data_IF_873085526937
#
_entry.id   IF_873085526937
#
_cell.length_a   1.000
_cell.length_b   1.000
_cell.length_c   1.000
_cell.angle_alpha   90.00
_cell.angle_beta   90.00
_cell.angle_gamma   90.00
#
_symmetry.space_group_name_H-M   'P 1'
#
loop_
_entity.id
_entity.type
_entity.pdbx_description
1 polymer ?
#
# COMPACT_ATOMS: atom_id res chain seq x y z
N UNK A 1 7.15 3.81 -17.26
CA UNK A 1 6.98 4.71 -16.53
C UNK A 1 5.95 5.03 -15.59
N UNK A 2 6.55 4.31 -13.96
CA UNK A 2 6.20 4.37 -13.19
C UNK A 2 6.94 5.39 -11.74
N UNK A 3 7.49 6.43 -12.05
CA UNK A 3 8.54 6.85 -10.90
C UNK A 3 7.94 7.91 -9.49
N UNK A 4 6.75 7.60 -9.64
CA UNK A 4 5.86 8.38 -8.62
C UNK A 4 4.91 7.49 -8.24
N UNK A 5 5.14 6.55 -7.14
CA UNK A 5 4.04 5.92 -6.84
C UNK A 5 4.31 4.43 -6.09
N UNK A 6 3.37 4.70 -4.60
CA UNK A 6 3.75 3.14 -3.84
C UNK A 6 3.81 2.02 -4.56
N UNK A 7 4.84 1.54 -4.55
CA UNK A 7 5.34 0.22 -4.80
C UNK A 7 3.99 -1.07 -4.35
N UNK A 8 3.78 -0.75 -3.46
CA UNK A 8 2.49 -1.98 -2.78
C UNK A 8 1.42 -1.56 -3.43
N UNK A 9 1.07 -0.20 -3.27
CA UNK A 9 -0.11 -0.06 -4.69
C UNK A 9 -0.16 -0.51 -5.93
N UNK A 10 1.23 -0.14 -6.55
CA UNK A 10 1.42 -0.84 -8.20
C UNK A 10 0.88 -2.31 -8.19
N UNK A 11 1.84 -3.24 -7.09
CA UNK A 11 1.58 -4.55 -7.30
C UNK A 11 -0.04 -5.01 -6.88
N UNK A 12 -0.07 -4.40 -6.02
CA UNK A 12 -1.99 -4.57 -6.02
C UNK A 12 -2.92 -4.31 -7.08
N UNK A 13 -2.64 -3.23 -7.72
CA UNK A 13 -2.75 -3.09 -9.08
C UNK A 13 -3.12 -3.75 -10.36
N UNK A 14 -1.62 -4.13 -10.36
CA UNK A 14 -1.78 -5.30 -11.53
C UNK A 14 -1.99 -6.91 -10.97
N UNK A 15 -2.17 -7.34 -9.71
CA UNK A 15 -2.13 -8.24 -9.23
C UNK A 15 -3.45 -9.33 -9.60
N UNK A 16 -4.09 -9.07 -10.23
CA UNK A 16 -5.46 -9.48 -11.09
C UNK A 16 -4.39 -10.26 -12.71
N UNK A 17 -3.82 -9.43 -13.44
CA UNK A 17 -2.91 -9.96 -14.26
C UNK A 17 -2.05 -11.07 -13.72
N UNK A 18 -1.16 -10.73 -12.64
CA UNK A 18 0.27 -11.59 -12.16
C UNK A 18 -0.20 -13.07 -12.78
N UNK A 19 0.84 -14.22 -12.80
CA UNK A 19 0.65 -15.51 -13.24
C UNK A 19 0.41 -16.18 -11.76
N UNK A 20 0.54 -17.59 -11.67
CA UNK A 20 0.27 -17.98 -10.38
C UNK A 20 1.46 -17.71 -9.51
N UNK A 21 2.41 -18.01 -10.30
CA UNK A 21 3.76 -17.33 -9.35
C UNK A 21 4.44 -16.21 -9.12
N UNK A 22 3.95 -15.34 -9.93
CA UNK A 22 4.28 -14.05 -9.35
C UNK A 22 3.37 -13.35 -8.20
N UNK A 23 1.74 -14.12 -8.69
CA UNK A 23 1.30 -13.74 -7.01
C UNK A 23 1.78 -14.02 -5.93
N UNK A 24 2.39 -15.55 -5.90
CA UNK A 24 3.23 -15.99 -4.66
C UNK A 24 4.04 -14.60 -3.84
N UNK A 25 5.24 -14.55 -5.62
CA UNK A 25 5.83 -13.18 -4.99
C UNK A 25 5.11 -12.01 -4.23
N UNK A 26 4.32 -11.74 -5.16
CA UNK A 26 3.42 -10.25 -4.53
C UNK A 26 2.84 -10.49 -3.19
N UNK A 27 1.88 -11.52 -2.78
CA UNK A 27 1.18 -12.05 -1.57
C UNK A 27 2.77 -11.74 -0.58
N UNK A 28 3.51 -12.57 -0.98
CA UNK A 28 4.82 -12.43 0.38
C UNK A 28 5.24 -11.10 0.76
N UNK A 29 5.38 -9.94 -0.08
CA UNK A 29 5.75 -9.13 -0.38
C UNK A 29 5.04 -7.76 -0.10
N UNK A 30 3.67 -8.00 -0.09
CA UNK A 30 2.49 -7.33 0.04
C UNK A 30 2.16 -7.85 2.18
N UNK A 31 2.05 -9.02 2.59
CA UNK A 31 2.73 -9.45 4.20
C UNK A 31 3.50 -8.97 4.43
N UNK A 32 4.68 -8.84 4.25
CA UNK A 32 6.15 -8.86 4.79
C UNK A 32 6.99 -7.79 4.06
N UNK A 33 6.93 -6.98 3.89
CA UNK A 33 7.81 -5.49 2.22
C UNK A 33 8.92 -6.26 2.81
N UNK A 34 9.54 -5.97 4.14
CA UNK A 34 10.83 -5.88 4.77
C UNK A 34 11.41 -7.39 4.35
N UNK A 35 10.67 -8.51 4.15
CA UNK A 35 11.68 -9.51 3.72
C UNK A 35 12.30 -9.05 2.41
N UNK A 36 11.60 -8.67 1.26
CA UNK A 36 12.08 -7.78 0.07
C UNK A 36 13.45 -6.91 0.38
N UNK A 37 13.60 -6.63 1.39
CA UNK A 37 14.70 -5.47 1.67
C UNK A 37 15.71 -5.63 2.17
N UNK A 38 15.59 -6.92 3.23
CA UNK A 38 16.77 -7.59 4.22
C UNK A 38 17.36 -8.69 3.52
N UNK A 39 16.36 -9.69 3.11
CA UNK A 39 16.99 -10.90 2.84
C UNK A 39 17.79 -10.66 0.99
N UNK A 40 18.49 -11.35 0.47
CA UNK A 40 18.88 -11.69 -0.82
C UNK A 40 18.19 -12.30 -1.67
N UNK A 41 18.24 -12.07 -2.80
CA UNK A 41 17.46 -12.63 -3.92
C UNK A 41 17.22 -14.04 -3.60
N UNK A 42 18.42 -14.72 -3.85
CA UNK A 42 18.70 -16.52 -3.43
C UNK A 42 17.53 -17.19 -2.47
N UNK A 43 17.76 -16.17 -1.22
CA UNK A 43 17.11 -16.42 -0.02
C UNK A 43 15.55 -16.51 0.10
N UNK A 44 14.96 -15.34 -0.92
CA UNK A 44 13.96 -14.86 -0.79
C UNK A 44 13.38 -15.64 -1.70
N UNK A 45 13.89 -16.12 -3.16
CA UNK A 45 13.80 -17.38 -3.94
C UNK A 45 13.36 -18.70 -3.37
N UNK A 46 14.46 -18.89 -2.38
CA UNK A 46 14.21 -19.88 -2.28
C UNK A 46 13.08 -20.76 -0.98
N UNK A 47 12.83 -19.39 -0.19
CA UNK A 47 11.76 -19.28 0.88
C UNK A 47 10.41 -19.38 0.33
N UNK A 48 10.49 -18.81 -1.15
CA UNK A 48 9.75 -18.48 -1.68
C UNK A 48 8.98 -19.79 -2.79
N UNK A 49 9.55 -20.53 -2.76
CA UNK A 49 9.79 -21.69 -3.73
C UNK A 49 9.93 -21.70 -5.15
N UNK A 50 10.57 -20.13 -5.50
CA UNK A 50 10.06 -19.20 -7.09
C UNK A 50 11.82 -19.84 -7.35
N UNK A 51 11.91 -19.49 -9.07
CA UNK A 51 13.23 -19.38 -9.68
C UNK A 51 13.39 -17.60 -9.26
N UNK A 52 14.70 -17.77 -9.32
CA UNK A 52 15.18 -16.18 -8.88
C UNK A 52 14.78 -15.62 -10.45
N UNK A 53 15.06 -16.27 -11.79
CA UNK A 53 14.51 -15.98 -12.71
C UNK A 53 13.17 -14.95 -12.78
N UNK A 54 12.40 -15.48 -11.91
CA UNK A 54 11.01 -15.46 -12.39
C UNK A 54 11.21 -14.25 -11.13
N UNK A 55 11.40 -13.89 -10.22
CA UNK A 55 11.38 -12.95 -9.06
C UNK A 55 11.92 -11.30 -9.77
N UNK A 56 13.35 -11.72 -10.72
CA UNK A 56 13.79 -10.90 -11.31
C UNK A 56 12.53 -10.11 -12.80
N UNK A 57 11.79 -11.53 -13.17
CA UNK A 57 10.95 -11.01 -14.52
C UNK A 57 9.85 -10.31 -13.57
N UNK A 58 9.32 -10.65 -12.57
CA UNK A 58 8.18 -10.03 -11.90
C UNK A 58 8.43 -8.62 -11.38
N UNK A 59 9.39 -8.31 -10.95
CA UNK A 59 10.39 -6.85 -10.84
C UNK A 59 10.07 -6.06 -11.85
N UNK A 60 10.62 -6.73 -13.46
CA UNK A 60 10.43 -6.23 -15.04
C UNK A 60 9.38 -5.91 -14.78
N UNK A 61 8.22 -6.63 -14.70
CA UNK A 61 6.53 -6.10 -15.03
C UNK A 61 6.03 -5.53 -13.88
N UNK A 62 6.55 -5.13 -12.95
CA UNK A 62 6.41 -3.81 -11.72
C UNK A 62 6.88 -2.54 -13.10
N UNK A 63 8.11 -2.69 -13.56
CA UNK A 63 8.64 -1.69 -14.40
C UNK A 63 10.36 -1.27 -14.08
N UNK A 64 10.86 -1.97 -13.12
CA UNK A 64 12.32 -2.05 -12.45
C UNK A 64 13.16 -3.07 -13.42
N UNK A 65 14.27 -2.42 -13.56
CA UNK A 65 15.25 -2.90 -14.06
C UNK A 65 15.98 -4.16 -13.99
N UNK A 66 15.51 -4.74 -12.53
CA UNK A 66 15.81 -5.99 -11.65
C UNK A 66 15.39 -6.09 -10.63
N UNK A 67 16.02 -6.43 -9.67
CA UNK A 67 15.71 -7.36 -8.51
C UNK A 67 16.40 -6.23 -7.42
N UNK A 68 17.76 -5.68 -7.91
CA UNK A 68 18.45 -4.48 -6.90
C UNK A 68 17.64 -3.23 -7.01
N UNK A 69 17.24 -2.90 -8.25
CA UNK A 69 16.46 -1.86 -8.24
C UNK A 69 14.96 -1.40 -7.72
N UNK A 70 14.36 -2.89 -7.57
CA UNK A 70 13.27 -2.90 -6.97
C UNK A 70 12.88 -2.92 -5.16
N UNK A 71 14.28 -3.47 -4.79
CA UNK A 71 15.03 -3.82 -3.44
C UNK A 71 15.01 -2.26 -2.66
N UNK A 72 15.85 -1.51 -3.68
CA UNK A 72 16.50 0.12 -3.41
C UNK A 72 15.05 0.79 -3.47
N UNK A 73 14.02 1.14 -4.35
CA UNK A 73 12.95 1.79 -4.08
C UNK A 73 12.27 1.42 -3.35
N UNK A 74 12.19 -0.03 -3.00
CA UNK A 74 11.38 -0.21 -1.96
C UNK A 74 11.69 0.06 -0.90
N UNK A 75 13.24 0.13 -0.39
CA UNK A 75 13.55 0.18 0.81
C UNK A 75 13.47 2.11 0.99
N UNK A 76 13.50 2.82 -0.17
CA UNK A 76 13.36 4.16 0.23
C UNK A 76 11.88 4.40 0.47
N UNK A 77 10.62 3.75 -0.01
CA UNK A 77 9.13 3.83 0.02
C UNK A 77 8.73 2.93 1.90
N UNK A 78 9.48 2.13 1.92
CA UNK A 78 9.42 1.77 3.37
C UNK A 78 10.52 2.74 4.44
N UNK A 79 11.42 3.12 4.12
CA UNK A 79 11.96 4.46 5.41
C UNK A 79 11.27 6.17 5.14
N UNK A 80 10.54 6.36 3.39
CA UNK A 80 9.90 7.32 4.19
C UNK A 80 8.25 7.05 4.61
N UNK A 81 7.60 5.67 4.61
CA UNK A 81 6.38 5.38 5.27
C UNK A 81 6.90 5.68 6.83
N UNK A 82 7.79 4.78 7.09
CA UNK A 82 8.30 4.60 8.67
C UNK A 82 8.64 5.92 9.10
N UNK A 83 8.93 7.40 7.97
CA UNK A 83 9.58 8.61 9.01
C UNK A 83 7.52 9.66 8.53
N UNK A 84 7.06 8.91 8.04
CA UNK A 84 5.98 9.48 8.05
C UNK A 84 4.68 8.99 8.98
N UNK A 85 4.52 7.65 8.90
CA UNK A 85 3.59 6.86 10.25
C UNK A 85 4.11 6.02 11.70
N UNK A 86 5.18 5.83 11.48
CA UNK A 86 5.68 5.68 12.74
C UNK A 86 5.74 6.08 14.21
N UNK A 87 5.98 7.44 13.93
CA UNK A 87 6.25 8.61 14.66
C UNK A 87 5.05 9.25 15.37
N UNK A 88 3.99 9.08 14.46
CA UNK A 88 3.06 9.96 14.66
C UNK A 88 1.85 9.28 15.30
N UNK A 89 1.46 7.89 14.76
CA UNK A 89 0.16 6.96 15.40
C UNK A 89 0.14 6.32 16.46
N UNK A 90 1.63 5.99 17.26
CA UNK A 90 1.83 5.31 18.46
C UNK A 90 1.77 6.12 19.89
N UNK A 91 1.97 7.30 19.84
CA UNK A 91 2.54 8.58 20.50
C UNK A 91 1.30 9.24 20.96
N UNK A 92 0.62 8.83 21.96
CA UNK A 92 -0.64 9.99 22.76
C UNK A 92 0.28 10.89 22.24
N UNK A 93 -0.81 12.13 22.87
CA UNK A 93 -0.62 13.83 23.17
C UNK A 93 0.27 13.32 24.62
N UNK A 94 1.28 13.73 24.66
CA UNK A 94 1.72 13.82 25.39
C UNK A 94 2.41 15.24 26.17
N UNK A 95 2.06 15.59 27.91
CA UNK A 95 2.84 17.12 28.27
C UNK A 95 3.59 17.55 28.24
N UNK A 96 4.59 16.63 27.32
CA UNK A 96 5.98 17.28 26.67
C UNK A 96 5.52 17.52 24.79
N UNK A 97 3.89 17.39 24.63
CA UNK A 97 4.23 18.18 22.87
C UNK A 97 4.12 19.52 23.26
N UNK A 98 4.86 19.90 22.10
CA UNK A 98 4.23 21.20 21.68
C UNK A 98 3.33 21.68 20.82
N UNK A 99 2.84 22.76 20.83
CA UNK A 99 1.59 23.46 20.15
C UNK A 99 1.30 22.74 18.46
N UNK A 100 2.71 22.68 18.15
CA UNK A 100 3.09 22.47 16.71
C UNK A 100 3.19 20.77 16.27
N UNK A 101 3.78 20.07 17.41
CA UNK A 101 3.42 18.68 17.25
C UNK A 101 2.34 17.96 17.71
N UNK A 102 1.42 18.26 18.58
CA UNK A 102 0.26 17.96 18.99
C UNK A 102 -1.01 18.56 17.33
N UNK A 103 -0.57 19.53 16.90
CA UNK A 103 -0.80 19.72 15.31
C UNK A 103 -1.20 18.65 14.76
N UNK A 104 0.40 18.48 14.42
CA UNK A 104 0.72 17.58 13.63
C UNK A 104 0.45 15.92 13.30
N UNK A 105 0.42 15.44 14.81
CA UNK A 105 0.07 14.44 15.63
C UNK A 105 -1.66 13.80 14.77
N UNK A 106 -2.51 15.22 15.27
CA UNK A 106 -3.79 15.52 15.36
C UNK A 106 -4.11 14.84 13.52
N UNK A 107 -3.72 16.32 13.05
CA UNK A 107 -3.49 16.01 11.38
C UNK A 107 -2.87 14.94 10.87
N UNK A 108 -2.08 13.88 11.47
CA UNK A 108 -1.81 12.56 10.87
C UNK A 108 -3.10 11.64 11.25
N UNK A 109 -3.80 11.35 12.56
CA UNK A 109 -4.57 10.59 13.00
C UNK A 109 -5.96 11.23 12.27
N UNK A 110 -6.31 12.02 11.93
CA UNK A 110 -7.28 12.31 10.76
C UNK A 110 -7.18 11.54 9.76
N UNK A 111 -5.98 11.94 8.65
CA UNK A 111 -5.60 11.77 8.15
C UNK A 111 -5.83 10.63 7.96
N UNK A 112 -5.54 9.36 8.50
CA UNK A 112 -5.36 8.01 8.49
C UNK A 112 -6.85 7.30 8.91
N UNK A 113 -7.93 8.10 9.64
CA UNK A 113 -9.37 8.05 10.23
C UNK A 113 -9.56 7.94 8.04
N UNK A 114 -9.61 8.81 7.80
CA UNK A 114 -10.20 9.11 6.68
C UNK A 114 -9.27 8.01 5.36
N UNK A 115 -8.61 7.93 5.47
CA UNK A 115 -7.62 6.61 4.19
C UNK A 115 -8.08 5.49 4.68
N UNK A 116 -8.57 5.00 6.25
CA UNK A 116 -8.62 3.86 6.34
C UNK A 116 -10.85 4.05 6.25
N UNK A 117 -11.08 4.77 6.45
CA UNK A 117 -12.57 4.95 5.39
C UNK A 117 -12.90 5.24 4.34
N UNK A 118 -12.02 5.53 3.60
CA UNK A 118 -12.09 5.68 2.10
C UNK A 118 -11.97 3.96 1.94
N UNK A 119 -11.11 3.35 2.28
CA UNK A 119 -10.49 1.88 2.18
C UNK A 119 -11.67 0.85 2.14
N UNK A 120 -12.21 1.27 3.19
CA UNK A 120 -13.53 0.33 3.95
C UNK A 120 -15.03 0.66 2.66
N UNK A 121 -15.20 2.08 1.93
CA UNK A 121 -15.88 2.00 0.92
C UNK A 121 -15.97 0.84 -0.10
N UNK A 122 -17.66 0.48 -0.25
CA UNK A 122 -17.56 -0.38 -1.86
C UNK A 122 -17.81 0.93 -2.56
N UNK A 123 -17.09 1.50 -3.02
CA UNK A 123 -17.43 2.18 -4.05
C UNK A 123 -18.20 1.99 -5.76
N UNK A 124 -18.61 0.36 -5.61
CA UNK A 124 -19.51 0.06 -6.66
C UNK A 124 -21.07 0.10 -5.99
N UNK A 125 -20.96 -0.03 -4.91
CA UNK A 125 -22.48 -0.14 -3.95
C UNK A 125 -22.94 1.08 -3.51
N UNK A 126 -22.21 2.34 -3.91
CA UNK A 126 -21.88 3.77 -2.84
C UNK A 126 -22.88 4.33 -4.98
N UNK A 127 -22.27 3.97 -5.93
CA UNK A 127 -22.48 4.45 -7.17
C UNK A 127 -24.14 4.32 -7.27
N UNK A 128 -24.18 2.33 -7.31
CA UNK A 128 -25.67 2.49 -7.19
C UNK A 128 -26.33 3.20 -6.34
N UNK A 129 -26.32 3.30 -5.19
CA UNK A 129 -27.14 4.36 -4.63
C UNK A 129 -27.36 5.05 -4.66
N UNK A 130 -26.16 6.14 -4.85
CA UNK A 130 -26.28 7.42 -6.07
C UNK A 130 -27.30 7.46 -7.22
N UNK A 131 -27.16 6.63 -7.99
CA UNK A 131 -27.91 6.43 -8.81
C UNK A 131 -29.60 6.25 -8.66
N UNK A 132 -29.72 5.51 -7.59
CA UNK A 132 -30.96 4.99 -6.87
C UNK A 132 -31.70 6.45 -6.69
N UNK A 133 -30.74 7.32 -5.92
CA UNK A 133 -31.14 8.92 -5.03
C UNK A 133 -31.44 9.29 -6.11
N UNK A 134 -30.75 9.78 -7.10
CA UNK A 134 -31.19 10.44 -8.59
C UNK A 134 -32.57 9.99 -9.24
N UNK A 135 -32.86 8.90 -9.53
CA UNK A 135 -33.61 8.41 -10.04
C UNK A 135 -35.11 8.53 -9.34
N UNK A 136 -34.94 8.40 -8.36
CA UNK A 136 -36.06 9.05 -7.31
C UNK A 136 -37.12 9.55 -7.92
N UNK A 137 -38.44 9.67 -7.57
CA UNK A 137 -39.47 10.69 -8.06
C UNK A 137 -39.97 11.38 -6.68
N UNK A 138 -39.24 10.73 -5.81
CA UNK A 138 -39.38 11.63 -4.28
C UNK A 138 -38.63 11.06 -3.24
N UNK A 139 -37.82 11.66 -2.43
CA UNK A 139 -36.62 11.53 -1.39
C UNK A 139 -37.50 10.65 -0.08
N UNK A 140 -39.30 11.45 -0.18
CA UNK A 140 -40.21 11.83 1.31
C UNK A 140 -40.57 10.68 1.25
N UNK A 141 -40.39 9.66 2.27
CA UNK A 141 -41.36 8.91 2.70
C UNK A 141 -42.41 9.15 3.71
N UNK A 142 -43.75 9.24 3.30
CA UNK A 142 -44.40 9.27 4.64
C UNK A 142 -45.38 7.90 4.92
#
# INVERSE_FOLDING_TARGET
MAKNGNILNTISSLYRSLTKTEKKIADAILLNPDLAVQAPLAEIAAHLEVGEATFVRFCRTLGFKGFSDFKLELSIELATKDGKDNTVLDSDITDSDNSLNIAHKLKSAINNVMDETINLLDFEQLEEAVKAIQQALSLIHI
#
